data_IF_360540087204
#
_entry.id   IF_360540087204
#
_cell.length_a   1.000
_cell.length_b   1.000
_cell.length_c   1.000
_cell.angle_alpha   90.00
_cell.angle_beta   90.00
_cell.angle_gamma   90.00
#
_symmetry.space_group_name_H-M   'P 1'
#
loop_
_entity.id
_entity.type
_entity.pdbx_description
1 polymer ?
#
# COMPACT_ATOMS: atom_id res chain seq x y z
N UNK A 1 3.69 -8.03 9.86
CA UNK A 1 4.16 -6.80 10.10
C UNK A 1 3.99 -5.82 11.48
N UNK A 2 2.81 -6.31 12.28
CA UNK A 2 2.76 -5.07 13.43
C UNK A 2 3.99 -5.46 14.07
N UNK A 3 4.90 -6.46 14.35
CA UNK A 3 5.78 -6.71 15.09
C UNK A 3 7.00 -5.99 14.97
N UNK A 4 7.16 -5.67 13.46
CA UNK A 4 7.96 -4.85 13.07
C UNK A 4 8.17 -3.56 13.07
N UNK A 5 6.80 -3.34 12.67
CA UNK A 5 6.44 -1.70 12.91
C UNK A 5 7.20 -1.73 15.10
N UNK A 6 6.22 -2.20 15.79
CA UNK A 6 6.88 -2.13 17.29
C UNK A 6 8.01 -1.74 17.32
N UNK A 7 8.67 -2.89 16.92
CA UNK A 7 10.12 -3.04 17.32
C UNK A 7 10.99 -1.76 16.27
N UNK A 8 10.76 -1.24 14.98
CA UNK A 8 10.99 0.01 14.56
C UNK A 8 10.91 1.88 15.50
N UNK A 9 10.45 1.16 16.66
CA UNK A 9 9.35 2.48 17.74
C UNK A 9 7.87 3.14 17.01
N UNK A 10 7.14 2.58 16.33
CA UNK A 10 6.44 2.95 15.23
C UNK A 10 4.85 2.54 16.04
N UNK A 11 3.89 3.12 15.57
CA UNK A 11 2.51 2.96 16.47
C UNK A 11 1.64 2.60 14.59
N UNK A 12 1.01 1.47 15.15
CA UNK A 12 -0.20 0.82 14.49
C UNK A 12 -1.62 1.43 14.35
N UNK A 13 -2.15 2.18 13.84
CA UNK A 13 -3.69 2.09 14.27
C UNK A 13 -4.34 1.24 12.85
N UNK A 14 -4.96 0.50 13.00
CA UNK A 14 -6.17 -0.60 12.08
C UNK A 14 -7.20 -0.53 12.16
N UNK A 15 -7.75 -0.06 11.28
CA UNK A 15 -9.21 -0.37 11.11
C UNK A 15 -10.01 -0.85 9.84
N UNK A 16 -10.70 -2.04 9.78
CA UNK A 16 -11.43 -2.49 8.81
C UNK A 16 -13.18 -2.63 9.14
N UNK A 17 -13.44 -3.23 7.86
CA UNK A 17 -15.03 -3.52 7.47
C UNK A 17 -15.41 -4.44 8.00
N UNK A 18 -16.36 -4.68 9.01
CA UNK A 18 -17.45 -5.64 9.56
C UNK A 18 -17.68 -6.70 9.03
N UNK A 19 -17.97 -6.38 7.61
CA UNK A 19 -18.75 -7.43 6.49
C UNK A 19 -16.83 -8.12 5.66
N UNK A 20 -17.13 -8.80 5.29
CA UNK A 20 -16.54 -9.86 4.53
C UNK A 20 -16.01 -9.10 3.06
N UNK A 21 -14.63 -9.24 2.66
CA UNK A 21 -14.11 -8.47 1.53
C UNK A 21 -13.47 -9.52 1.29
N UNK A 22 -13.62 -10.54 0.25
CA UNK A 22 -12.21 -11.78 -0.50
C UNK A 22 -12.45 -11.09 -1.44
N UNK A 23 -10.83 -11.32 -1.58
CA UNK A 23 -10.29 -11.20 -3.43
C UNK A 23 -10.06 -12.01 -3.94
N UNK A 24 -10.16 -12.32 -4.95
CA UNK A 24 -9.12 -13.48 -5.98
C UNK A 24 -7.51 -12.78 -6.55
N UNK A 25 -7.12 -13.14 -5.51
CA UNK A 25 -5.57 -13.06 -5.85
C UNK A 25 -4.78 -14.14 -5.44
N UNK A 26 -3.26 -14.02 -5.71
CA UNK A 26 -2.38 -15.08 -5.34
C UNK A 26 -1.92 -14.41 -4.25
N UNK A 27 -1.99 -15.25 -2.87
CA UNK A 27 -1.53 -14.78 -1.10
C UNK A 27 -0.09 -14.17 -1.47
N UNK A 28 0.50 -15.05 -2.43
CA UNK A 28 2.19 -14.50 -2.22
C UNK A 28 2.47 -13.15 -2.96
N UNK A 29 1.64 -13.18 -3.79
CA UNK A 29 2.09 -11.39 -4.94
C UNK A 29 1.04 -10.37 -3.60
N UNK A 30 -0.18 -11.06 -3.26
CA UNK A 30 -0.96 -10.06 -1.86
C UNK A 30 0.33 -9.90 -1.39
N UNK A 31 0.26 -10.54 -0.91
CA UNK A 31 1.68 -10.19 0.60
C UNK A 31 2.54 -9.32 -0.34
N UNK A 32 3.14 -9.94 -1.06
CA UNK A 32 4.18 -9.21 -1.89
C UNK A 32 3.85 -6.87 -1.63
N UNK A 33 2.98 -6.99 -2.09
CA UNK A 33 2.24 -5.36 -2.65
C UNK A 33 1.72 -5.13 -0.62
N UNK A 34 1.41 -5.53 0.13
CA UNK A 34 1.66 -5.34 1.20
C UNK A 34 3.17 -4.76 1.87
N UNK A 35 3.84 -5.82 2.13
CA UNK A 35 5.34 -6.04 2.73
C UNK A 35 6.35 -4.48 1.89
N UNK A 36 6.00 -4.16 0.50
CA UNK A 36 6.58 -3.30 0.63
C UNK A 36 5.61 -2.19 0.46
N UNK A 37 4.53 -1.82 0.74
CA UNK A 37 4.04 -0.59 0.97
C UNK A 37 4.12 -0.31 2.37
N UNK A 38 3.90 -1.66 3.57
CA UNK A 38 4.18 -0.87 4.49
C UNK A 38 5.93 -0.91 4.97
N UNK A 39 6.95 -1.25 4.16
CA UNK A 39 8.15 -1.36 4.03
C UNK A 39 8.16 0.39 3.98
N UNK A 40 7.90 0.84 3.00
CA UNK A 40 7.95 2.12 2.29
C UNK A 40 7.60 3.08 3.85
N UNK A 41 6.30 2.79 4.32
CA UNK A 41 5.52 4.00 5.38
C UNK A 41 6.60 3.32 6.61
N UNK A 42 7.72 2.44 6.82
CA UNK A 42 8.24 2.50 8.29
C UNK A 42 9.38 3.29 7.69
N UNK A 43 10.35 2.92 6.49
CA UNK A 43 11.41 3.74 6.31
C UNK A 43 10.83 5.17 6.38
N UNK A 44 9.87 5.65 5.86
CA UNK A 44 9.58 7.29 5.78
C UNK A 44 9.06 7.62 6.98
N UNK A 45 8.83 6.86 8.06
CA UNK A 45 7.83 7.45 9.63
C UNK A 45 9.08 8.16 10.44
N UNK A 46 8.37 9.60 10.86
CA UNK A 46 9.55 10.09 11.82
C UNK A 46 9.53 8.56 13.26
N UNK A 47 10.39 9.06 14.20
CA UNK A 47 10.87 8.53 15.23
C UNK A 47 8.93 8.40 15.84
N UNK A 48 8.77 7.58 16.73
CA UNK A 48 7.22 7.41 17.33
C UNK A 48 6.22 7.55 16.41
N UNK A 49 6.45 7.59 15.36
CA UNK A 49 5.35 8.14 14.49
C UNK A 49 4.38 6.94 14.22
N UNK A 50 3.07 7.04 13.98
CA UNK A 50 2.03 6.34 13.63
C UNK A 50 2.06 6.29 12.34
N UNK A 51 2.00 4.68 11.76
CA UNK A 51 1.24 4.32 10.41
C UNK A 51 -0.26 3.68 10.10
N UNK A 52 -1.20 4.28 9.84
CA UNK A 52 -2.24 4.07 9.55
C UNK A 52 -2.99 3.36 8.40
N UNK A 53 -3.80 2.32 8.95
CA UNK A 53 -3.80 1.14 8.11
C UNK A 53 -5.70 0.84 8.37
N UNK A 54 -6.26 1.41 6.96
CA UNK A 54 -7.63 1.20 7.03
C UNK A 54 -7.98 0.31 5.72
N UNK A 55 -8.83 -0.67 6.23
CA UNK A 55 -9.60 -0.99 5.13
C UNK A 55 -10.92 -0.74 4.82
N UNK A 56 -11.60 -0.43 3.81
CA UNK A 56 -13.30 -0.19 3.73
C UNK A 56 -13.32 -0.62 2.24
N UNK A 57 -14.92 -1.17 2.29
CA UNK A 57 -15.71 -1.78 1.51
C UNK A 57 -16.33 -1.48 0.45
N UNK A 58 -17.01 -1.42 -1.05
CA UNK A 58 -18.07 -1.22 -1.47
C UNK A 58 -19.03 -2.53 -1.39
N UNK A 59 -19.49 -2.47 -2.24
CA UNK A 59 -20.47 -3.86 -3.15
C UNK A 59 -19.60 -4.62 -3.93
N UNK A 60 -18.91 -4.40 -4.66
CA UNK A 60 -17.74 -4.83 -5.56
C UNK A 60 -15.70 -4.24 -5.76
N UNK A 61 -15.93 -3.35 -4.56
CA UNK A 61 -14.73 -3.20 -4.11
C UNK A 61 -13.94 -3.29 -2.74
N UNK A 62 -12.56 -3.67 -2.61
CA UNK A 62 -12.32 -3.32 -1.26
C UNK A 62 -11.08 -2.36 -1.61
N UNK A 63 -10.93 -1.54 -0.27
CA UNK A 63 -10.10 -0.25 -0.44
C UNK A 63 -8.94 -0.65 0.43
N UNK A 64 -7.38 -0.61 0.51
CA UNK A 64 -6.85 -0.82 1.77
C UNK A 64 -5.48 0.86 1.00
N UNK A 65 -5.77 1.39 2.70
CA UNK A 65 -5.25 2.86 3.01
C UNK A 65 -4.19 2.85 3.78
N UNK A 66 -2.51 3.39 3.42
CA UNK A 66 -1.83 2.93 3.89
C UNK A 66 -0.92 4.63 4.08
N UNK A 67 -1.29 4.99 5.60
CA UNK A 67 -1.25 6.23 5.54
C UNK A 67 0.11 6.34 6.84
N UNK A 68 1.64 6.97 6.21
CA UNK A 68 2.72 7.65 6.94
C UNK A 68 2.64 8.96 7.21
N UNK A 69 3.46 9.11 8.46
CA UNK A 69 3.50 10.50 8.68
C UNK A 69 5.21 11.49 8.58
N UNK A 70 5.26 10.71 6.98
CA UNK A 70 6.96 10.96 6.84
C UNK A 70 7.30 12.10 5.91
N UNK A 71 8.10 12.43 5.25
CA UNK A 71 8.95 13.57 4.78
C UNK A 71 7.58 13.86 3.42
N UNK A 72 6.91 13.17 3.42
CA UNK A 72 6.26 13.04 1.98
C UNK A 72 7.52 13.10 0.57
N UNK A 73 6.42 13.56 -0.71
CA UNK A 73 7.19 13.46 -2.12
C UNK A 73 6.74 14.62 -2.50
N UNK A 74 7.49 15.02 -3.54
CA UNK A 74 7.97 16.51 -3.45
C UNK A 74 6.85 16.05 -5.07
N UNK A 75 6.18 17.23 -5.43
CA UNK A 75 5.06 17.29 -6.64
C UNK A 75 5.49 16.76 -7.78
N UNK A 76 6.98 17.77 -8.02
CA UNK A 76 7.81 16.82 -9.31
C UNK A 76 8.09 15.54 -9.23
N UNK A 77 8.39 14.98 -8.02
CA UNK A 77 8.49 13.48 -8.33
C UNK A 77 7.35 12.47 -7.94
N UNK A 78 6.34 12.85 -7.49
CA UNK A 78 5.10 12.24 -7.48
C UNK A 78 4.55 11.30 -8.56
N UNK A 79 4.61 12.04 -9.61
CA UNK A 79 3.72 11.76 -10.84
C UNK A 79 5.09 10.27 -11.64
N UNK A 80 5.93 10.70 -10.86
CA UNK A 80 7.01 9.28 -11.63
C UNK A 80 7.25 8.07 -10.78
N UNK A 81 6.63 8.38 -9.08
CA UNK A 81 7.12 7.31 -8.28
C UNK A 81 6.78 5.96 -8.35
N UNK A 82 5.73 5.94 -9.15
CA UNK A 82 5.49 4.09 -9.49
C UNK A 82 6.24 3.77 -10.80
N UNK A 83 7.19 4.65 -11.86
CA UNK A 83 7.59 4.53 -12.83
C UNK A 83 9.07 3.35 -11.77
N UNK A 84 8.96 2.47 -12.80
CA UNK A 84 10.49 1.37 -12.19
C UNK A 84 11.85 1.98 -12.32
N UNK A 85 12.20 1.78 -11.36
CA UNK A 85 13.71 2.54 -11.09
C UNK A 85 13.68 3.75 -10.49
N UNK A 86 12.63 4.86 -10.60
CA UNK A 86 12.58 6.18 -10.03
C UNK A 86 12.80 6.03 -8.82
N UNK A 87 13.56 6.97 -8.23
CA UNK A 87 13.45 7.38 -7.16
C UNK A 87 13.17 8.93 -6.17
N UNK A 88 12.24 9.02 -5.68
CA UNK A 88 12.60 10.58 -5.42
C UNK A 88 13.74 11.24 -4.69
N UNK A 89 14.17 12.74 -4.57
CA UNK A 89 15.18 13.02 -4.64
C UNK A 89 15.39 13.56 -2.74
N UNK A 90 14.33 13.53 -2.42
CA UNK A 90 14.37 12.89 -1.02
C UNK A 90 13.71 11.54 -0.65
N UNK A 91 14.39 10.58 -1.01
CA UNK A 91 13.57 9.44 -0.94
C UNK A 91 15.02 8.53 0.00
N UNK A 92 14.86 7.46 0.89
CA UNK A 92 15.62 6.97 1.39
C UNK A 92 15.97 5.82 0.02
N UNK A 93 17.32 5.46 0.30
CA UNK A 93 17.45 4.28 -1.10
C UNK A 93 16.56 2.80 -1.08
N UNK A 94 16.04 2.64 -2.18
CA UNK A 94 15.98 1.41 -2.60
C UNK A 94 13.90 1.08 -2.91
N UNK A 95 13.47 2.94 -2.20
CA UNK A 95 12.18 2.99 -2.07
C UNK A 95 11.56 2.68 -3.34
N UNK A 96 11.45 3.57 -4.40
CA UNK A 96 11.16 4.01 -5.72
C UNK A 96 10.68 2.19 -6.52
N UNK A 97 11.63 1.53 -6.34
CA UNK A 97 11.48 0.14 -6.71
C UNK A 97 10.11 -0.60 -6.28
N UNK A 98 10.37 -0.51 -4.93
CA UNK A 98 9.27 -1.04 -4.31
C UNK A 98 7.66 -0.59 -4.40
N UNK A 99 7.08 0.79 -4.64
CA UNK A 99 5.96 1.07 -5.11
C UNK A 99 5.59 0.89 -7.14
N UNK A 100 6.86 0.92 -7.57
CA UNK A 100 6.83 0.52 -8.90
C UNK A 100 6.26 -1.24 -9.23
N UNK A 101 6.23 -1.84 -8.34
CA UNK A 101 6.30 -3.06 -7.82
C UNK A 101 4.72 -3.48 -8.00
N UNK A 102 4.56 -2.50 -6.31
CA UNK A 102 3.26 -2.58 -6.23
C UNK A 102 2.26 -1.92 -7.19
N UNK A 103 2.84 -1.47 -8.11
CA UNK A 103 1.32 -0.84 -9.39
C UNK A 103 1.58 -1.94 -10.65
N UNK A 104 2.42 -2.62 -10.53
CA UNK A 104 2.17 -3.60 -11.65
C UNK A 104 1.50 -4.87 -11.12
N UNK A 105 1.38 -4.87 -9.80
CA UNK A 105 0.60 -6.53 -9.27
C UNK A 105 -0.40 -6.11 -9.18
N UNK A 106 -0.71 -5.03 -8.23
CA UNK A 106 -2.30 -4.16 -8.41
C UNK A 106 -2.83 -4.38 -9.97
N UNK A 107 -2.42 -4.49 -10.61
CA UNK A 107 -2.80 -3.86 -12.45
C UNK A 107 -2.97 -5.13 -12.36
N UNK A 108 -2.01 -6.03 -12.24
CA UNK A 108 -2.67 -7.43 -12.94
C UNK A 108 -3.52 -7.96 -11.73
N UNK A 109 -3.98 -7.74 -10.98
CA UNK A 109 -5.14 -8.04 -10.31
C UNK A 109 -6.43 -7.75 -10.29
N UNK A 110 -6.44 -6.61 -11.65
CA UNK A 110 -7.89 -6.05 -11.56
C UNK A 110 -7.91 -4.75 -11.08
N UNK A 111 -6.87 -3.72 -10.20
CA UNK A 111 -7.48 -3.05 -9.46
C UNK A 111 -6.05 -2.39 -9.85
N UNK A 112 -6.26 -0.82 -8.84
CA UNK A 112 -5.34 0.35 -8.76
C UNK A 112 -4.46 0.48 -7.60
N UNK A 113 -3.30 1.02 -7.47
CA UNK A 113 -2.73 1.93 -6.69
C UNK A 113 -2.31 3.08 -6.65
N UNK A 114 -2.80 4.12 -6.08
CA UNK A 114 -2.61 5.57 -6.10
C UNK A 114 -1.45 5.78 -4.99
N UNK A 115 -0.76 6.51 -5.28
CA UNK A 115 -0.11 6.97 -3.74
C UNK A 115 -0.46 8.86 -3.60
N UNK A 116 -0.77 9.49 -2.79
CA UNK A 116 -1.20 11.26 -2.36
C UNK A 116 -0.10 11.23 -1.27
N UNK A 117 0.23 12.72 -1.26
CA UNK A 117 1.39 12.86 -0.77
C UNK A 117 1.73 14.24 -0.99
N UNK A 118 1.98 15.11 0.35
CA UNK A 118 2.35 16.64 0.55
C UNK A 118 3.73 16.57 1.12
N UNK A 119 4.64 16.83 1.24
CA UNK A 119 6.17 16.88 1.21
C UNK A 119 6.36 17.99 2.39
N UNK A 120 6.48 17.38 3.44
CA UNK A 120 6.62 17.65 5.20
C UNK A 120 5.49 17.23 5.75
N UNK A 121 4.43 16.51 5.17
CA UNK A 121 3.67 15.73 6.12
C UNK A 121 2.66 14.10 5.98
N UNK A 122 3.59 13.68 4.91
CA UNK A 122 3.58 12.08 4.50
C UNK A 122 2.85 11.75 3.52
N UNK A 123 3.09 10.62 3.31
CA UNK A 123 2.27 9.96 2.66
C UNK A 123 1.15 8.46 2.80
N UNK A 124 -0.26 8.62 1.50
CA UNK A 124 -0.58 7.44 1.70
C UNK A 124 -0.88 7.00 0.13
N UNK A 125 -0.93 5.47 0.82
CA UNK A 125 -0.77 4.73 -0.44
C UNK A 125 -2.07 3.94 -0.43
N UNK A 126 -3.07 3.82 -1.56
CA UNK A 126 -4.36 3.73 -1.55
C UNK A 126 -4.19 2.10 -2.29
N UNK A 127 -4.74 1.50 -2.57
CA UNK A 127 -4.97 0.14 -2.82
C UNK A 127 -6.33 -0.39 -3.14
N UNK A 128 -6.84 -0.43 -4.58
CA UNK A 128 -7.97 -0.75 -4.39
C UNK A 128 -8.25 -2.16 -5.31
N UNK A 129 -9.30 -2.96 -4.75
CA UNK A 129 -9.14 -4.12 -5.68
C UNK A 129 -10.57 -5.05 -5.76
N UNK A 130 -11.15 -5.38 -6.70
CA UNK A 130 -12.62 -6.21 -7.01
C UNK A 130 -12.34 -6.97 -5.73
N UNK A 131 -13.76 -6.80 -5.46
CA UNK A 131 -14.23 -8.28 -4.69
C UNK A 131 -14.90 -9.26 -5.46
N UNK A 132 -13.85 -10.50 -5.00
CA UNK A 132 -14.20 -11.89 -5.82
C UNK A 132 -16.00 -12.18 -5.04
N UNK A 133 -16.82 -12.33 -6.66
CA UNK A 133 -18.06 -13.04 -6.31
C UNK A 133 -18.00 -14.49 -5.97
N UNK A 134 -19.31 -15.39 -5.64
CA UNK A 134 -19.15 -16.76 -6.46
C UNK A 134 -19.70 -16.96 -7.65
N UNK A 135 -19.02 -17.82 -8.20
CA UNK A 135 -19.16 -17.62 -9.44
C UNK A 135 -18.02 -17.22 -10.54
N UNK A 136 -17.52 -16.47 -10.16
CA UNK A 136 -16.22 -15.92 -11.20
C UNK A 136 -15.15 -16.81 -11.35
N UNK A 137 -14.79 -17.15 -12.00
CA UNK A 137 -13.22 -17.93 -12.65
C UNK A 137 -11.98 -17.36 -13.05
N UNK A 138 -11.14 -17.77 -12.33
CA UNK A 138 -10.07 -16.67 -12.62
C UNK A 138 -8.67 -17.47 -12.51
N UNK A 139 -7.71 -17.09 -12.74
CA UNK A 139 -6.69 -17.84 -12.69
C UNK A 139 -5.82 -17.85 -10.99
N UNK A 140 -6.65 -16.78 -10.35
CA UNK A 140 -5.89 -16.99 -9.17
C UNK A 140 -6.69 -17.27 -7.69
N UNK A 141 -5.86 -17.96 -6.93
CA UNK A 141 -7.09 -18.20 -5.43
C UNK A 141 -7.54 -17.48 -5.00
N UNK A 142 -8.86 -17.72 -4.39
CA UNK A 142 -9.65 -16.66 -3.26
C UNK A 142 -8.10 -16.23 -2.14
N UNK A 143 -8.80 -14.86 -1.36
CA UNK A 143 -8.31 -15.04 -0.34
C UNK A 143 -8.99 -14.96 1.06
#
# INVERSE_FOLDING_TARGET
MEARIRQEGLHLVYDEPPEPYPVWADPARLRQVFVNVFDNAIKYSPPEGTIFFTLTRTATTVTASIRDQGRGIAPDDLQNVKMKFFKAKNAVRGSGIGLAVVDEITKALGGTADITSTLGQGTTVTITLPIYHAGQEHLHAPI
#
